data_IF_028553744220
#
_entry.id   IF_028553744220
#
_cell.length_a   1.000
_cell.length_b   1.000
_cell.length_c   1.000
_cell.angle_alpha   90.00
_cell.angle_beta   90.00
_cell.angle_gamma   90.00
#
_symmetry.space_group_name_H-M   'P 1'
#
loop_
_entity.id
_entity.type
_entity.pdbx_description
1 polymer ?
#
# COMPACT_ATOMS: atom_id res chain seq x y z
N UNK A 1 18.95 -7.43 3.09
CA UNK A 1 18.87 -8.98 2.33
C UNK A 1 17.81 -9.66 2.50
N UNK A 2 16.79 -9.59 3.09
CA UNK A 2 15.57 -10.26 3.67
C UNK A 2 14.86 -10.53 1.82
N UNK A 3 14.59 -8.82 1.97
CA UNK A 3 13.70 -8.57 0.46
C UNK A 3 14.45 -8.96 -0.78
N UNK A 4 15.74 -8.10 -1.22
CA UNK A 4 16.12 -8.78 -2.59
C UNK A 4 16.20 -10.29 -3.00
N UNK A 5 16.33 -11.12 -1.35
CA UNK A 5 16.32 -13.19 -1.86
C UNK A 5 14.84 -12.87 -2.08
N UNK A 6 14.17 -12.17 -1.22
CA UNK A 6 12.41 -12.83 -1.48
C UNK A 6 12.08 -12.67 -3.44
N UNK A 7 12.69 -11.14 -3.77
CA UNK A 7 12.81 -10.67 -5.21
C UNK A 7 13.25 -11.42 -6.45
N UNK A 8 14.11 -11.95 -6.05
CA UNK A 8 15.23 -13.39 -6.60
C UNK A 8 14.37 -14.25 -6.68
N UNK A 9 13.91 -15.08 -5.29
CA UNK A 9 13.21 -15.98 -5.20
C UNK A 9 11.32 -15.85 -6.05
N UNK A 10 11.11 -15.11 -6.44
CA UNK A 10 9.48 -14.12 -7.23
C UNK A 10 10.35 -14.27 -8.75
N UNK A 11 11.55 -13.80 -9.18
CA UNK A 11 11.54 -13.88 -10.38
C UNK A 11 12.09 -15.58 -10.95
N UNK A 12 12.97 -16.27 -9.62
CA UNK A 12 12.61 -17.99 -9.92
C UNK A 12 11.88 -18.35 -10.09
N UNK A 13 10.55 -17.76 -10.14
CA UNK A 13 9.03 -18.40 -10.23
C UNK A 13 8.69 -17.69 -11.39
N UNK A 14 9.13 -16.72 -12.37
CA UNK A 14 8.83 -16.17 -13.05
C UNK A 14 7.98 -15.23 -13.25
N UNK A 15 8.26 -14.26 -11.71
CA UNK A 15 7.56 -13.05 -11.86
C UNK A 15 8.52 -11.49 -12.37
N UNK A 16 8.44 -10.95 -13.04
CA UNK A 16 9.09 -9.77 -13.40
C UNK A 16 8.76 -8.54 -12.84
N UNK A 17 10.67 -7.90 -12.49
CA UNK A 17 10.19 -6.82 -12.05
C UNK A 17 9.88 -6.05 -13.28
N UNK A 18 8.49 -4.97 -12.98
CA UNK A 18 7.64 -4.13 -13.82
C UNK A 18 7.72 -2.91 -13.00
N UNK A 19 9.18 -1.88 -13.31
CA UNK A 19 8.93 -0.55 -13.13
C UNK A 19 8.30 0.07 -14.44
N UNK A 20 8.15 -0.26 -15.39
CA UNK A 20 7.07 -0.11 -16.35
C UNK A 20 5.91 -0.96 -16.70
N UNK A 21 5.01 -1.09 -17.45
CA UNK A 21 3.88 -1.92 -17.44
C UNK A 21 3.11 -1.36 -18.49
N UNK A 22 2.86 -2.07 -19.68
CA UNK A 22 1.70 -1.98 -20.35
C UNK A 22 0.37 -2.19 -19.13
N UNK A 23 -0.64 -1.30 -19.47
CA UNK A 23 -2.02 -1.49 -18.28
C UNK A 23 -2.66 -2.84 -18.20
N UNK A 24 -3.49 -3.39 -17.17
CA UNK A 24 -4.22 -4.37 -17.45
C UNK A 24 -3.96 -5.68 -18.32
N UNK A 25 -2.27 -5.53 -19.05
CA UNK A 25 -2.01 -7.07 -19.40
C UNK A 25 -2.17 -7.94 -17.76
N UNK A 26 -2.50 -9.19 -19.08
CA UNK A 26 -2.04 -10.75 -18.10
C UNK A 26 -0.63 -10.79 -17.90
N UNK A 27 0.01 -10.86 -16.63
CA UNK A 27 1.41 -11.29 -16.14
C UNK A 27 1.67 -11.66 -14.92
N UNK A 28 2.89 -12.06 -14.79
CA UNK A 28 3.23 -12.42 -13.25
C UNK A 28 4.52 -10.93 -13.21
N UNK A 29 3.99 -10.12 -12.29
CA UNK A 29 4.66 -8.85 -12.19
C UNK A 29 5.36 -8.65 -10.92
N UNK A 30 6.38 -8.55 -10.20
CA UNK A 30 6.66 -8.52 -8.62
C UNK A 30 7.38 -6.34 -9.22
N UNK A 31 6.65 -5.98 -7.90
CA UNK A 31 7.04 -4.29 -7.66
C UNK A 31 7.55 -4.03 -6.21
N UNK A 32 7.70 -3.10 -6.09
CA UNK A 32 8.20 -2.84 -4.62
C UNK A 32 7.44 -1.19 -4.53
N UNK A 33 6.90 -1.13 -3.31
CA UNK A 33 5.88 -0.21 -2.63
C UNK A 33 6.32 0.22 -1.46
N UNK A 34 6.04 1.66 -1.02
CA UNK A 34 5.74 2.18 0.12
C UNK A 34 4.72 2.62 0.77
N UNK A 35 4.22 2.24 1.70
CA UNK A 35 2.92 2.78 2.12
C UNK A 35 2.85 4.50 2.25
N UNK A 36 3.59 4.82 3.25
CA UNK A 36 3.22 6.06 3.88
C UNK A 36 3.44 6.99 2.55
N UNK A 37 3.86 7.25 1.36
CA UNK A 37 3.90 8.14 0.49
C UNK A 37 2.80 7.84 -0.01
N UNK A 38 2.54 6.59 -0.36
CA UNK A 38 1.02 6.04 -1.39
C UNK A 38 -0.38 6.55 0.01
N UNK A 39 0.00 6.61 0.81
CA UNK A 39 -0.96 7.12 1.28
C UNK A 39 -1.36 8.37 1.65
N UNK A 40 -0.60 9.44 1.71
CA UNK A 40 -0.27 10.57 1.38
C UNK A 40 -0.95 11.41 0.29
N UNK A 41 -0.78 10.25 -0.99
CA UNK A 41 -1.10 10.79 -2.19
C UNK A 41 -2.58 10.49 -2.91
N UNK A 42 -3.05 9.11 -2.37
CA UNK A 42 -4.29 9.05 -2.31
C UNK A 42 -5.46 9.27 -1.46
N UNK A 43 -4.99 10.01 -0.58
CA UNK A 43 -5.67 10.68 0.57
C UNK A 43 -5.24 12.06 0.47
N UNK A 44 -5.13 12.78 -0.36
CA UNK A 44 -4.40 14.13 -0.80
C UNK A 44 -3.88 14.56 1.23
N UNK A 45 -3.30 13.98 1.74
CA UNK A 45 -3.12 14.50 3.06
C UNK A 45 -2.06 15.55 3.04
N UNK A 46 -1.36 16.36 3.63
CA UNK A 46 -0.15 17.35 3.96
C UNK A 46 0.69 16.41 4.19
N UNK A 47 0.48 15.48 5.18
CA UNK A 47 1.58 14.83 6.22
C UNK A 47 1.60 13.41 6.63
N UNK A 48 2.62 12.88 6.71
CA UNK A 48 2.14 11.12 6.90
C UNK A 48 1.07 10.91 8.14
N UNK A 49 0.58 9.98 8.05
CA UNK A 49 -0.09 9.57 9.65
C UNK A 49 0.86 8.64 10.57
N UNK A 50 0.58 9.09 11.78
CA UNK A 50 1.52 8.36 12.66
C UNK A 50 1.38 7.25 13.15
N UNK A 51 1.32 5.83 12.92
CA UNK A 51 0.12 5.04 13.02
C UNK A 51 1.61 4.01 13.64
N UNK A 52 2.60 4.19 13.38
CA UNK A 52 3.73 3.72 13.43
C UNK A 52 4.93 3.79 14.88
N UNK A 53 4.68 4.97 15.02
CA UNK A 53 5.60 5.55 16.16
C UNK A 53 4.75 6.20 17.05
N UNK A 54 5.60 6.20 18.02
CA UNK A 54 4.48 7.01 19.70
C UNK A 54 4.10 6.06 20.41
N UNK A 55 2.87 6.73 21.41
CA UNK A 55 2.19 5.98 22.58
C UNK A 55 1.18 4.88 22.09
N UNK A 56 0.52 3.92 22.32
CA UNK A 56 -0.39 3.21 21.97
C UNK A 56 -1.64 4.09 21.70
N UNK A 57 -2.31 4.97 22.06
CA UNK A 57 -3.05 5.88 22.69
C UNK A 57 -3.36 7.02 21.16
N UNK A 58 -1.87 7.54 20.99
CA UNK A 58 -1.92 8.57 19.82
C UNK A 58 -1.81 7.77 18.21
N UNK A 59 -1.09 6.09 18.62
CA UNK A 59 -0.51 5.57 17.62
C UNK A 59 -2.21 4.70 17.33
N UNK A 60 -3.32 4.64 17.72
CA UNK A 60 -4.32 4.00 17.74
C UNK A 60 -5.69 4.83 17.38
N UNK A 61 -5.21 6.71 17.66
CA UNK A 61 -6.13 7.28 16.63
C UNK A 61 -5.33 7.41 15.27
N UNK A 62 -4.25 7.46 15.04
CA UNK A 62 -3.69 7.42 13.21
C UNK A 62 -4.40 6.44 13.09
N UNK A 63 -4.05 5.22 13.52
CA UNK A 63 -4.44 3.84 12.61
C UNK A 63 -5.95 3.83 12.35
N UNK A 64 -6.61 4.19 13.43
CA UNK A 64 -8.45 4.61 12.90
C UNK A 64 -8.65 6.09 12.07
N UNK A 65 -7.52 6.68 12.03
CA UNK A 65 -7.64 8.04 10.58
C UNK A 65 -7.32 6.66 9.21
N UNK A 66 -6.15 6.15 8.95
CA UNK A 66 -5.91 5.31 8.02
C UNK A 66 -7.35 4.01 8.31
N UNK A 67 -7.67 3.88 8.24
CA UNK A 67 -8.73 2.72 8.57
C UNK A 67 -9.67 3.61 7.79
N UNK A 68 -10.28 4.62 8.54
CA UNK A 68 -11.44 5.87 7.63
C UNK A 68 -10.89 5.70 6.10
N UNK A 69 -10.09 6.36 5.72
CA UNK A 69 -9.65 6.74 4.61
C UNK A 69 -9.60 5.51 3.92
N UNK A 70 -9.21 4.55 4.14
CA UNK A 70 -9.38 3.05 3.64
C UNK A 70 -10.80 2.91 2.96
N UNK A 71 -11.78 3.14 4.14
CA UNK A 71 -12.72 2.60 3.77
C UNK A 71 -13.84 4.12 3.15
N UNK A 72 -13.21 4.96 2.81
CA UNK A 72 -14.27 6.25 2.90
C UNK A 72 -13.64 6.89 1.08
N UNK A 73 -12.60 6.22 1.02
CA UNK A 73 -11.63 6.74 -0.33
C UNK A 73 -11.35 5.53 -1.27
N UNK A 74 -10.68 4.76 -0.86
CA UNK A 74 -10.69 3.67 -1.61
C UNK A 74 -11.63 2.83 -2.30
N UNK A 75 -12.49 2.82 -1.66
CA UNK A 75 -14.37 2.37 -2.47
C UNK A 75 -15.06 3.16 -3.53
N UNK A 76 -14.61 4.25 -3.82
CA UNK A 76 -14.75 5.41 -4.26
C UNK A 76 -13.53 5.65 -5.80
N UNK A 77 -12.89 5.10 -5.45
CA UNK A 77 -11.38 5.33 -6.72
C UNK A 77 -11.31 4.59 -7.59
N UNK A 78 -11.09 4.26 -9.22
CA UNK A 78 -10.62 3.02 -9.50
C UNK A 78 -9.56 2.67 -9.89
N UNK A 79 -9.20 1.70 -9.63
CA UNK A 79 -10.05 0.24 -9.17
C UNK A 79 -10.79 0.43 -7.88
N UNK A 80 -11.57 0.23 -7.73
CA UNK A 80 -12.35 0.31 -6.31
C UNK A 80 -12.05 -1.28 -5.53
N UNK A 81 -11.86 -0.46 -4.49
CA UNK A 81 -11.56 -1.55 -3.54
C UNK A 81 -13.15 -2.44 -2.96
N UNK A 82 -13.07 -3.43 -2.74
CA UNK A 82 -14.16 -4.18 -2.33
C UNK A 82 -14.34 -4.55 -0.83
N UNK A 83 -14.81 -3.99 0.19
CA UNK A 83 -14.20 -4.36 1.55
C UNK A 83 -15.79 -4.71 2.49
N UNK A 84 -15.41 -5.90 3.13
CA UNK A 84 -16.74 -6.78 3.71
C UNK A 84 -16.76 -5.34 5.28
N UNK A 85 -18.13 -5.29 5.67
CA UNK A 85 -18.33 -4.67 6.81
C UNK A 85 -17.32 -4.83 7.93
N UNK A 86 -16.90 -5.56 8.06
CA UNK A 86 -16.34 -6.51 9.13
C UNK A 86 -15.24 -6.71 9.01
N UNK A 87 -13.66 -6.00 7.88
CA UNK A 87 -12.83 -6.75 7.30
C UNK A 87 -11.90 -6.67 8.77
N UNK A 88 -12.08 -5.35 9.63
CA UNK A 88 -11.18 -5.28 10.57
C UNK A 88 -11.74 -4.91 12.15
N UNK A 89 -11.56 -5.53 13.03
CA UNK A 89 -11.69 -5.37 14.67
C UNK A 89 -10.95 -4.26 14.75
N UNK A 90 -11.73 -2.93 15.30
CA UNK A 90 -10.90 -1.68 15.71
C UNK A 90 -11.24 -1.40 16.68
N UNK A 91 -12.38 -2.28 17.68
CA UNK A 91 -12.83 -2.00 18.60
C UNK A 91 -11.93 -2.71 19.78
N UNK A 92 -10.87 -3.68 19.47
CA UNK A 92 -10.69 -4.73 20.11
C UNK A 92 -9.22 -4.06 19.98
N UNK A 93 -8.45 -3.08 19.50
CA UNK A 93 -6.98 -2.63 19.89
C UNK A 93 -6.79 -1.77 21.09
N UNK A 94 -6.64 -3.04 21.87
CA UNK A 94 -6.24 -2.96 23.54
C UNK A 94 -5.20 -2.64 24.18
N UNK A 95 -4.10 -3.26 23.16
CA UNK A 95 -2.95 -3.60 24.04
C UNK A 95 -1.47 -3.29 22.09
N UNK A 96 -0.15 -3.06 22.32
CA UNK A 96 0.86 -2.93 21.28
C UNK A 96 0.65 -4.40 20.44
N UNK A 97 -0.09 -5.82 20.94
CA UNK A 97 0.10 -6.83 19.81
C UNK A 97 -0.91 -6.11 19.05
N UNK A 98 -2.33 -5.94 19.80
CA UNK A 98 -3.70 -5.85 19.31
C UNK A 98 -3.22 -4.99 17.94
N UNK A 99 -2.83 -3.59 18.15
CA UNK A 99 -2.58 -2.85 17.63
C UNK A 99 -1.48 -3.19 16.12
N UNK A 100 -0.35 -3.83 16.27
CA UNK A 100 0.41 -3.95 15.68
C UNK A 100 -0.27 -4.82 14.79
N UNK A 101 -0.96 -6.04 14.85
CA UNK A 101 -1.82 -6.62 13.81
C UNK A 101 -2.75 -5.88 13.42
N UNK A 102 -3.07 -5.33 13.60
CA UNK A 102 -4.24 -4.38 12.67
C UNK A 102 -3.41 -3.09 11.68
N UNK A 103 -2.03 -2.88 12.31
CA UNK A 103 -1.31 -1.98 11.78
C UNK A 103 -0.49 -2.58 10.52
N UNK A 104 -0.08 -4.51 10.57
CA UNK A 104 0.11 -5.45 9.51
C UNK A 104 -0.79 -5.23 8.72
N UNK A 105 -2.24 -5.38 8.94
CA UNK A 105 -3.30 -5.62 8.33
C UNK A 105 -3.73 -4.47 7.03
N UNK A 106 -3.57 -3.62 8.04
CA UNK A 106 -3.86 -2.32 6.95
C UNK A 106 -2.32 -1.76 6.28
N UNK A 107 -1.50 -2.07 6.62
CA UNK A 107 -0.29 -1.85 5.91
C UNK A 107 -0.02 -3.09 4.14
N UNK A 108 -0.66 -4.43 4.77
CA UNK A 108 -0.57 -5.52 3.64
C UNK A 108 -1.83 -4.67 2.62
N UNK A 109 -2.88 -4.26 2.69
CA UNK A 109 -4.09 -4.09 2.27
C UNK A 109 -4.01 -2.77 1.39
N UNK A 110 -3.13 -1.80 1.88
CA UNK A 110 -2.28 -0.72 1.27
C UNK A 110 -1.86 -1.19 -0.01
N UNK A 111 -0.69 -2.47 0.62
CA UNK A 111 0.56 -2.37 -0.20
C UNK A 111 -0.50 -3.17 -1.84
N UNK A 112 -1.34 -4.20 -1.33
CA UNK A 112 -1.93 -4.87 -2.27
C UNK A 112 -2.66 -4.12 -3.48
N UNK A 113 -3.19 -2.73 -2.83
CA UNK A 113 -3.82 -1.98 -3.33
C UNK A 113 -2.90 -0.96 -4.52
N UNK A 114 -2.09 -0.72 -3.62
CA UNK A 114 -0.89 -0.02 -4.98
C UNK A 114 -0.19 -1.03 -5.93
N UNK A 115 -0.31 -2.30 -5.34
CA UNK A 115 -0.04 -2.95 -6.67
C UNK A 115 -1.23 -3.22 -7.79
N UNK A 116 -2.71 -3.25 -7.24
CA UNK A 116 -3.67 -3.31 -8.28
C UNK A 116 -4.16 -1.56 -9.15
N UNK A 117 -3.65 -0.83 -8.13
CA UNK A 117 -3.75 0.56 -9.03
C UNK A 117 -2.63 0.49 -9.72
N UNK A 118 -1.29 0.25 -9.83
CA UNK A 118 -0.15 0.47 -10.57
C UNK A 118 -0.85 -0.78 -11.92
N UNK A 119 -1.21 -1.79 -11.83
CA UNK A 119 -1.63 -2.35 -12.68
C UNK A 119 -2.62 -2.36 -13.66
N UNK A 120 -3.59 -1.65 -12.98
CA UNK A 120 -4.52 -0.45 -13.81
C UNK A 120 -4.57 0.26 -14.95
N UNK A 121 -3.42 1.39 -13.92
CA UNK A 121 -3.32 2.87 -14.63
C UNK A 121 -2.23 3.00 -15.21
N UNK A 122 -0.79 1.77 -14.63
CA UNK A 122 0.42 2.12 -14.82
C UNK A 122 0.68 3.27 -14.64
N UNK A 123 1.76 4.10 -16.04
CA UNK A 123 2.03 5.35 -15.85
C UNK A 123 1.56 6.74 -15.04
N UNK A 124 0.00 6.36 -15.93
CA UNK A 124 -0.93 7.54 -16.12
C UNK A 124 -1.53 8.19 -14.71
N UNK A 125 -1.16 7.48 -13.64
CA UNK A 125 -1.62 7.73 -12.30
C UNK A 125 -0.44 7.33 -11.16
N UNK A 126 0.55 6.72 -11.28
CA UNK A 126 1.38 6.75 -10.64
C UNK A 126 2.79 6.96 -11.20
N UNK A 127 4.10 6.98 -9.84
CA UNK A 127 5.08 7.46 -10.06
C UNK A 127 6.13 6.07 -9.88
N UNK A 128 7.07 5.96 -10.91
CA UNK A 128 8.40 5.40 -10.57
C UNK A 128 9.54 6.16 -10.06
N UNK A 129 9.61 5.97 -8.57
CA UNK A 129 11.25 6.49 -8.22
C UNK A 129 12.28 5.08 -7.89
N UNK A 130 13.18 5.64 -9.26
CA UNK A 130 14.33 5.03 -9.09
C UNK A 130 14.27 4.38 -10.92
N UNK A 131 14.94 2.85 -10.78
CA UNK A 131 15.11 2.26 -11.73
C UNK A 131 15.34 0.77 -11.51
N UNK A 132 15.51 -0.29 -12.40
CA UNK A 132 15.98 -1.26 -11.90
C UNK A 132 17.63 -1.92 -11.76
N UNK A 133 18.32 -1.36 -12.03
CA UNK A 133 19.41 -1.41 -11.45
C UNK A 133 20.30 -0.55 -10.42
N UNK A 134 19.18 0.13 -9.88
CA UNK A 134 19.74 0.55 -8.44
C UNK A 134 18.21 0.86 -7.38
N UNK A 135 17.25 -0.30 -7.85
CA UNK A 135 15.56 0.15 -7.18
C UNK A 135 15.10 0.58 -7.88
N UNK A 136 13.68 0.67 -7.18
CA UNK A 136 12.67 1.30 -7.65
C UNK A 136 11.09 1.42 -6.55
N UNK A 137 10.78 2.11 -6.49
CA UNK A 137 9.52 2.17 -5.64
C UNK A 137 8.42 2.57 -6.53
N UNK A 138 7.35 1.39 -6.70
CA UNK A 138 5.82 2.39 -7.11
C UNK A 138 5.19 3.07 -5.95
N UNK A 139 4.78 4.08 -6.52
CA UNK A 139 3.81 5.51 -5.65
C UNK A 139 2.19 5.72 -6.63
N UNK A 140 1.45 5.55 -6.25
CA UNK A 140 0.58 6.54 -6.96
C UNK A 140 0.48 8.07 -6.99
N UNK A 141 0.30 8.62 -7.99
CA UNK A 141 0.30 9.97 -8.01
C UNK A 141 -0.56 11.00 -7.02
N UNK A 142 -0.53 11.60 -6.71
CA UNK A 142 -1.21 12.38 -6.17
C UNK A 142 -2.80 12.68 -6.80
N UNK A 143 -3.41 12.86 -6.31
CA UNK A 143 -5.11 12.68 -6.79
C UNK A 143 -5.50 14.25 -7.20
N UNK A 144 -5.50 14.99 -8.37
CA UNK A 144 -5.79 16.28 -8.75
C UNK A 144 -7.02 16.73 -8.10
#
# INVERSE_FOLDING_TARGET
QKTVNFGMSLAAKGFIHAPTIEPQQLGRFQIEVYPHPAIVNLFSLEKILKYKKGKLADRKSELLKLHQYITNILTTLEPTLEISENFLDTENINSIATLKTTEDKLDSLICAYIGAYWWYWGQAKNLVLGDDTTGYIVVPERLE
#
